data_IF_567236943182
#
_entry.id   IF_567236943182
#
_cell.length_a   1.000
_cell.length_b   1.000
_cell.length_c   1.000
_cell.angle_alpha   90.00
_cell.angle_beta   90.00
_cell.angle_gamma   90.00
#
_symmetry.space_group_name_H-M   'P 1'
#
loop_
_entity.id
_entity.type
_entity.pdbx_description
1 polymer ?
#
# COMPACT_ATOMS: atom_id res chain seq x y z
N UNK A 1 -10.86 0.76 9.44
CA UNK A 1 -10.97 -1.25 9.59
C UNK A 1 -11.76 -1.84 10.32
N UNK A 2 -10.80 -1.99 11.67
CA UNK A 2 -10.77 -2.40 13.04
C UNK A 2 -12.19 -2.84 13.23
N UNK A 3 -13.13 -2.25 13.47
CA UNK A 3 -14.88 -2.32 13.96
C UNK A 3 -15.44 -3.14 12.46
N UNK A 4 -15.11 -3.09 11.29
CA UNK A 4 -15.51 -3.57 10.25
C UNK A 4 -15.25 -4.87 9.81
N UNK A 5 -13.66 -5.37 10.81
CA UNK A 5 -12.88 -7.10 10.93
C UNK A 5 -13.59 -7.50 11.59
N UNK A 6 -13.38 -6.71 13.28
CA UNK A 6 -13.68 -7.78 14.14
C UNK A 6 -14.92 -7.65 14.97
N UNK A 7 -16.05 -6.80 14.69
CA UNK A 7 -17.23 -6.99 14.96
C UNK A 7 -18.08 -6.59 13.82
N UNK A 8 -18.04 -6.30 12.72
CA UNK A 8 -19.65 -5.79 11.96
C UNK A 8 -19.45 -6.75 10.72
N UNK A 9 -17.88 -7.33 10.60
CA UNK A 9 -17.48 -8.72 9.87
C UNK A 9 -18.09 -7.93 8.11
N UNK A 10 -17.71 -7.13 7.91
CA UNK A 10 -17.85 -6.03 6.47
C UNK A 10 -16.36 -6.45 5.70
N UNK A 11 -15.28 -7.70 6.34
CA UNK A 11 -14.34 -8.19 5.54
C UNK A 11 -14.63 -9.17 4.92
N UNK A 12 -14.73 -9.65 3.97
CA UNK A 12 -14.79 -10.89 4.02
C UNK A 12 -13.47 -11.25 3.03
N UNK A 13 -12.96 -12.95 3.26
CA UNK A 13 -11.89 -13.46 2.89
C UNK A 13 -12.50 -13.71 1.59
N UNK A 14 -11.54 -13.88 0.51
CA UNK A 14 -11.88 -14.34 -0.80
C UNK A 14 -10.58 -15.62 -1.47
N UNK A 15 -9.62 -15.16 -1.12
CA UNK A 15 -8.10 -16.35 -1.25
C UNK A 15 -6.82 -15.74 -0.67
N UNK A 16 -6.11 -16.83 -0.58
CA UNK A 16 -4.68 -16.19 -0.23
C UNK A 16 -3.61 -16.22 -1.45
N UNK A 17 -3.12 -15.20 -1.99
CA UNK A 17 -2.64 -15.30 -2.63
C UNK A 17 -1.25 -15.95 -2.84
N UNK A 18 -0.33 -15.02 -1.51
CA UNK A 18 1.10 -15.46 -1.15
C UNK A 18 0.85 -15.73 0.16
N UNK A 19 1.92 -16.71 0.65
CA UNK A 19 2.34 -17.00 1.81
C UNK A 19 3.35 -17.78 1.96
N UNK A 20 4.56 -16.90 2.63
CA UNK A 20 5.88 -16.91 2.82
C UNK A 20 6.61 -16.57 3.80
N UNK A 21 7.38 -17.25 5.20
CA UNK A 21 8.01 -16.88 5.92
C UNK A 21 7.04 -16.27 6.84
N UNK A 22 5.80 -16.34 6.90
CA UNK A 22 4.80 -15.86 7.50
C UNK A 22 4.17 -14.21 7.26
N UNK A 23 5.20 -13.65 5.87
CA UNK A 23 4.16 -12.89 4.75
C UNK A 23 2.53 -13.32 4.19
N UNK A 24 1.83 -12.75 4.66
CA UNK A 24 0.48 -12.60 4.06
C UNK A 24 0.01 -11.97 3.04
N UNK A 25 -0.35 -12.22 1.87
CA UNK A 25 -0.83 -11.33 0.91
C UNK A 25 -2.20 -12.15 0.60
N UNK A 26 -3.31 -11.56 0.98
CA UNK A 26 -4.80 -12.41 0.82
C UNK A 26 -5.93 -11.09 -0.11
N UNK A 27 -6.61 -12.18 -0.97
CA UNK A 27 -7.63 -11.37 -1.49
C UNK A 27 -8.60 -10.97 -0.30
N UNK A 28 -9.86 -9.75 -0.48
CA UNK A 28 -11.09 -9.93 0.27
C UNK A 28 -11.87 -9.04 -0.18
N UNK A 29 -12.89 -9.02 -0.20
CA UNK A 29 -13.89 -7.48 0.07
C UNK A 29 -14.36 -7.27 1.03
N UNK A 30 -14.24 -6.07 0.84
CA UNK A 30 -14.40 -5.14 2.39
C UNK A 30 -15.64 -3.70 1.54
N UNK A 31 -16.78 -3.91 1.88
CA UNK A 31 -17.90 -3.31 1.97
C UNK A 31 -18.05 -3.39 0.28
N UNK A 32 -18.23 -4.60 -0.31
CA UNK A 32 -18.37 -4.91 -1.59
C UNK A 32 -17.22 -4.32 -2.64
N UNK A 33 -15.87 -3.81 -1.90
CA UNK A 33 -15.15 -3.55 -2.99
C UNK A 33 -13.87 -4.45 -2.71
N UNK A 34 -13.57 -4.78 -3.54
CA UNK A 34 -12.08 -6.12 -3.92
C UNK A 34 -11.10 -5.29 -3.18
N UNK A 35 -10.41 -5.68 -2.29
CA UNK A 35 -9.08 -5.12 -1.41
C UNK A 35 -8.28 -6.56 -1.23
N UNK A 36 -6.89 -6.08 -1.34
CA UNK A 36 -5.35 -7.07 -0.81
C UNK A 36 -5.24 -6.42 0.99
N UNK A 37 -5.00 -7.68 1.45
CA UNK A 37 -4.83 -7.56 2.75
C UNK A 37 -3.28 -7.89 2.42
N UNK A 38 -2.25 -7.69 3.43
CA UNK A 38 -1.57 -7.47 3.28
C UNK A 38 -0.74 -7.66 5.25
N UNK A 39 0.18 -8.27 5.38
CA UNK A 39 0.65 -8.16 6.66
C UNK A 39 2.47 -8.63 5.60
N UNK A 40 3.53 -7.95 6.65
CA UNK A 40 5.06 -8.63 6.80
C UNK A 40 5.06 -9.78 7.40
N UNK A 41 4.63 -9.85 8.91
CA UNK A 41 4.38 -11.39 9.65
C UNK A 41 3.40 -11.42 10.11
N UNK A 42 3.62 -12.92 10.09
CA UNK A 42 2.12 -14.06 10.47
C UNK A 42 1.32 -13.40 12.05
N UNK A 43 1.97 -13.05 12.76
CA UNK A 43 1.61 -12.84 14.34
C UNK A 43 1.92 -11.42 14.39
N UNK A 44 0.94 -10.77 15.33
CA UNK A 44 1.16 -9.66 16.16
C UNK A 44 2.21 -9.41 17.01
N UNK A 45 2.05 -10.33 17.60
CA UNK A 45 3.02 -10.36 18.70
C UNK A 45 4.40 -10.81 17.91
N UNK A 46 4.55 -10.66 16.38
CA UNK A 46 6.11 -10.93 16.22
C UNK A 46 6.79 -9.92 15.62
N UNK A 47 5.94 -8.68 15.77
CA UNK A 47 6.41 -7.33 15.98
C UNK A 47 7.06 -7.08 17.36
N UNK A 48 7.64 -5.85 17.25
CA UNK A 48 8.66 -5.22 18.26
C UNK A 48 7.77 -4.81 18.99
N UNK A 49 7.37 -4.42 20.22
CA UNK A 49 6.12 -3.94 21.38
C UNK A 49 6.65 -2.55 21.23
N UNK A 50 5.91 -1.54 21.63
CA UNK A 50 5.75 -0.05 21.49
C UNK A 50 6.79 -0.13 23.19
N UNK A 51 7.85 -0.43 23.49
CA UNK A 51 8.55 -0.34 24.99
C UNK A 51 7.83 1.02 25.71
N UNK A 52 7.40 2.24 24.77
CA UNK A 52 7.15 3.06 25.71
C UNK A 52 5.95 2.78 26.47
N UNK A 53 5.02 1.89 26.24
CA UNK A 53 3.58 1.15 26.54
C UNK A 53 4.37 0.92 27.88
N UNK A 54 5.19 0.39 28.28
CA UNK A 54 5.53 -0.56 29.37
C UNK A 54 5.97 0.22 30.58
N UNK A 55 6.24 1.95 30.05
CA UNK A 55 7.16 2.49 31.53
C UNK A 55 5.92 2.79 31.74
N UNK A 56 5.08 2.32 32.92
CA UNK A 56 4.01 3.10 33.68
C UNK A 56 4.61 3.18 35.03
N UNK A 57 5.08 4.94 35.62
CA UNK A 57 6.23 4.96 36.66
C UNK A 57 7.67 5.23 36.78
N UNK A 58 8.26 6.00 35.79
CA UNK A 58 9.08 6.71 36.28
C UNK A 58 8.79 8.65 35.76
N UNK A 59 8.63 9.25 36.16
CA UNK A 59 9.09 11.18 35.76
C UNK A 59 10.34 10.79 35.31
N UNK A 60 10.33 10.93 33.46
CA UNK A 60 11.35 11.92 32.93
C UNK A 60 10.59 11.79 31.51
N UNK A 61 10.31 13.22 31.47
CA UNK A 61 9.66 14.13 30.03
C UNK A 61 10.21 13.29 28.87
N UNK A 62 9.15 12.90 27.99
CA UNK A 62 9.21 12.51 26.58
C UNK A 62 10.36 13.64 25.68
N UNK A 63 11.01 13.05 25.05
CA UNK A 63 11.43 13.60 23.89
C UNK A 63 10.76 14.30 23.02
N UNK A 64 10.03 15.57 22.65
CA UNK A 64 9.60 16.07 21.80
C UNK A 64 10.02 15.69 20.38
N UNK A 65 10.98 15.01 19.96
CA UNK A 65 11.16 14.01 18.26
C UNK A 65 10.35 12.90 19.00
N UNK A 66 10.47 12.18 19.71
CA UNK A 66 9.54 11.02 19.35
C UNK A 66 7.88 10.73 19.45
N UNK A 67 7.61 11.91 19.97
CA UNK A 67 5.89 12.83 20.04
C UNK A 67 5.89 13.27 18.63
N UNK A 68 6.79 14.14 18.19
CA UNK A 68 6.52 14.57 16.70
C UNK A 68 6.77 13.80 15.53
N UNK A 69 7.75 12.83 15.81
CA UNK A 69 8.05 11.52 14.96
C UNK A 69 6.83 10.83 14.84
N UNK A 70 5.90 10.12 15.73
CA UNK A 70 4.26 9.65 15.83
C UNK A 70 3.48 10.77 14.89
N UNK A 71 3.59 11.85 15.51
CA UNK A 71 2.53 12.66 15.39
C UNK A 71 2.56 13.44 13.58
N UNK A 72 3.90 13.53 13.42
CA UNK A 72 4.18 14.20 11.79
C UNK A 72 3.81 12.68 11.07
N UNK A 73 3.66 11.56 11.52
CA UNK A 73 3.18 10.53 10.09
C UNK A 73 1.94 10.34 10.18
N UNK A 74 1.25 10.83 10.78
CA UNK A 74 -0.33 10.86 11.34
C UNK A 74 -1.32 11.52 11.32
N UNK A 75 -0.71 13.56 11.03
CA UNK A 75 -1.62 14.37 11.27
C UNK A 75 -2.34 15.06 10.24
N UNK A 76 -2.65 13.99 9.57
CA UNK A 76 -4.05 14.59 8.78
C UNK A 76 -5.63 14.35 9.44
N UNK A 77 -6.24 14.84 10.28
CA UNK A 77 -7.44 14.36 10.89
C UNK A 77 -7.59 13.80 12.29
N UNK A 78 -7.04 13.73 13.09
CA UNK A 78 -7.97 13.22 14.28
C UNK A 78 -8.01 14.48 15.71
N UNK A 79 -7.58 15.65 15.94
CA UNK A 79 -7.41 16.74 16.80
C UNK A 79 -8.23 16.85 18.12
N UNK A 80 -8.97 15.73 18.26
CA UNK A 80 -9.80 15.71 19.40
C UNK A 80 -9.99 14.24 20.33
N UNK A 81 -9.44 13.32 20.33
CA UNK A 81 -9.27 12.06 20.70
C UNK A 81 -7.87 11.60 21.20
N UNK A 82 -7.55 11.55 22.31
CA UNK A 82 -6.57 10.42 22.53
C UNK A 82 -6.70 8.81 22.19
N UNK A 83 -5.10 8.89 21.55
CA UNK A 83 -5.42 7.07 20.49
C UNK A 83 -5.30 6.72 22.26
N UNK A 84 -5.79 5.12 22.53
CA UNK A 84 -5.54 3.82 23.37
C UNK A 84 -4.29 3.41 22.66
N UNK A 85 -3.97 2.53 24.18
CA UNK A 85 -2.62 1.88 24.04
C UNK A 85 -2.65 0.55 22.56
N UNK A 86 -3.98 -0.10 22.32
CA UNK A 86 -4.16 -0.70 21.44
C UNK A 86 -4.48 -0.31 20.14
N UNK A 87 -4.43 1.25 20.13
CA UNK A 87 -4.60 1.87 18.32
C UNK A 87 -2.57 1.95 18.76
N UNK A 88 -1.82 2.45 19.66
CA UNK A 88 -0.69 3.38 19.45
C UNK A 88 0.36 1.82 19.21
N UNK A 89 -0.27 0.42 19.67
CA UNK A 89 0.30 -1.00 19.14
C UNK A 89 0.51 -1.45 18.20
N UNK A 90 -0.85 -1.21 17.33
CA UNK A 90 -1.29 -1.31 15.90
C UNK A 90 -0.85 -0.51 15.03
N UNK A 91 -0.17 0.53 14.98
CA UNK A 91 0.34 1.63 14.63
C UNK A 91 1.68 1.46 15.03
N UNK A 92 2.19 0.89 15.74
CA UNK A 92 3.85 0.83 15.86
C UNK A 92 4.06 -0.53 15.18
N UNK A 93 3.40 -1.64 14.90
CA UNK A 93 3.16 -2.66 14.09
C UNK A 93 3.75 -2.72 12.82
N UNK A 94 2.69 -1.39 12.68
CA UNK A 94 2.26 -0.86 10.85
C UNK A 94 3.49 -0.37 10.51
N UNK A 95 4.13 0.61 10.91
CA UNK A 95 5.49 1.32 10.66
C UNK A 95 6.48 0.44 10.89
N UNK A 96 6.42 -0.52 11.36
CA UNK A 96 7.64 -1.53 11.11
C UNK A 96 7.70 -2.33 9.83
N UNK A 97 6.65 -2.11 9.33
CA UNK A 97 6.39 -2.82 7.84
C UNK A 97 6.70 -1.25 6.91
N UNK A 98 8.10 -1.38 6.72
CA UNK A 98 8.50 -0.90 5.32
C UNK A 98 7.87 -0.43 4.32
N UNK A 99 6.83 -1.55 3.58
CA UNK A 99 5.54 -1.39 2.25
C UNK A 99 4.51 -0.45 2.98
N UNK A 100 4.07 -0.85 3.88
CA UNK A 100 3.02 -0.19 4.54
C UNK A 100 3.38 1.33 4.90
N UNK A 101 4.81 1.87 5.04
CA UNK A 101 4.87 3.10 5.67
C UNK A 101 5.47 4.09 4.13
N UNK A 102 5.87 3.14 3.42
CA UNK A 102 6.41 3.87 1.76
C UNK A 102 4.76 3.94 0.95
N UNK A 103 4.01 3.24 1.04
CA UNK A 103 2.29 2.96 0.63
C UNK A 103 2.01 4.49 0.87
N UNK A 104 2.03 4.54 2.29
CA UNK A 104 1.37 5.22 3.40
C UNK A 104 1.74 7.24 3.25
N UNK A 105 2.91 7.10 2.78
CA UNK A 105 3.64 8.43 2.79
C UNK A 105 3.86 9.15 1.28
N UNK A 106 3.57 8.05 0.57
CA UNK A 106 3.64 8.53 -0.99
C UNK A 106 2.09 8.03 -1.84
N UNK A 107 1.36 7.71 -1.37
CA UNK A 107 0.00 7.75 -1.90
C UNK A 107 -0.51 8.76 -1.91
N UNK A 108 -0.71 9.77 -1.59
CA UNK A 108 -1.24 11.23 -1.52
C UNK A 108 -0.15 12.49 -2.46
N UNK A 109 1.31 11.90 -2.54
CA UNK A 109 2.07 12.66 -3.48
C UNK A 109 2.26 12.06 -5.16
N UNK A 110 1.86 10.65 -4.94
CA UNK A 110 1.97 9.96 -6.49
C UNK A 110 1.07 9.20 -6.80
N UNK A 111 0.78 8.74 -8.06
CA UNK A 111 -0.44 8.03 -8.47
C UNK A 111 0.16 6.77 -8.84
N UNK A 112 1.28 6.55 -8.72
CA UNK A 112 2.34 5.25 -9.13
C UNK A 112 2.50 4.85 -7.80
N UNK A 113 1.63 4.49 -6.60
CA UNK A 113 1.94 3.83 -5.85
C UNK A 113 0.29 3.21 -5.35
N UNK A 114 0.28 1.97 -4.56
CA UNK A 114 -1.09 1.26 -4.55
C UNK A 114 -1.37 2.54 -3.24
N UNK A 115 -2.88 2.44 -3.04
CA UNK A 115 -3.83 3.47 -2.00
C UNK A 115 -3.70 2.55 -0.93
N UNK A 116 -2.93 2.56 0.46
CA UNK A 116 -3.69 2.30 1.96
C UNK A 116 -5.04 2.89 2.35
N UNK A 117 -6.14 2.29 2.10
CA UNK A 117 -7.29 2.22 2.58
C UNK A 117 -7.94 1.68 3.87
N UNK A 118 -7.04 0.98 4.75
CA UNK A 118 -7.05 1.17 5.88
C UNK A 118 -6.46 0.28 6.65
N UNK A 119 -6.07 -0.33 8.23
CA UNK A 119 -5.83 -0.86 8.40
C UNK A 119 -6.80 -1.31 10.18
N UNK A 120 -5.74 -2.73 10.52
CA UNK A 120 -6.35 -2.77 11.79
C UNK A 120 -5.31 -4.19 12.51
N UNK A 121 -4.93 -3.78 13.51
CA UNK A 121 -3.56 -4.88 14.33
C UNK A 121 -2.07 -4.34 13.32
N UNK A 122 -1.71 -5.18 12.95
CA UNK A 122 -0.98 -5.39 11.98
C UNK A 122 -1.11 -5.51 10.96
N UNK A 123 -2.55 -5.66 10.16
CA UNK A 123 -2.45 -5.86 8.56
C UNK A 123 -2.96 -4.75 7.93
N UNK A 124 -2.98 -4.38 6.83
CA UNK A 124 -3.69 -3.14 6.54
C UNK A 124 -3.92 -3.73 4.94
N UNK A 125 -5.27 -2.92 4.48
CA UNK A 125 -5.94 -3.16 3.30
C UNK A 125 -5.55 -2.30 2.42
N UNK A 126 -4.83 -2.67 0.90
CA UNK A 126 -4.53 -1.62 0.03
C UNK A 126 -5.69 -2.05 -1.30
N UNK A 127 -6.40 -1.27 -2.08
CA UNK A 127 -7.14 -1.39 -3.33
C UNK A 127 -6.26 -2.18 -3.99
N UNK A 128 -7.46 -3.02 -4.79
CA UNK A 128 -7.37 -3.94 -5.61
C UNK A 128 -6.67 -3.75 -6.82
N UNK A 129 -5.25 -3.79 -7.26
CA UNK A 129 -4.95 -3.59 -8.84
C UNK A 129 -4.60 -4.90 -9.57
N UNK A 130 -4.62 -4.76 -10.97
CA UNK A 130 -4.16 -6.42 -11.49
C UNK A 130 -2.75 -6.06 -11.82
N UNK A 131 -1.92 -7.17 -10.85
CA UNK A 131 -0.98 -7.33 -10.59
C UNK A 131 -0.43 -7.81 -11.74
N UNK A 132 1.28 -7.82 -11.80
CA UNK A 132 2.20 -8.12 -13.32
C UNK A 132 2.49 -9.69 -12.87
N UNK A 133 2.49 -10.96 -13.84
CA UNK A 133 2.92 -12.22 -13.13
C UNK A 133 4.20 -12.75 -14.40
N UNK A 134 5.12 -13.12 -14.06
CA UNK A 134 6.31 -13.40 -15.32
C UNK A 134 6.16 -14.57 -15.57
N UNK A 135 5.05 -15.55 -15.08
CA UNK A 135 4.62 -16.53 -15.83
C UNK A 135 3.66 -16.89 -17.59
N UNK A 136 3.15 -15.79 -17.30
CA UNK A 136 2.28 -15.29 -19.03
C UNK A 136 3.48 -14.78 -19.88
N UNK A 137 2.74 -14.32 -21.10
CA UNK A 137 3.43 -14.05 -22.01
C UNK A 137 2.74 -12.70 -21.91
N UNK A 138 1.90 -12.15 -21.22
CA UNK A 138 1.14 -10.88 -20.81
C UNK A 138 1.64 -10.23 -19.33
N UNK A 139 2.40 -9.12 -19.40
CA UNK A 139 3.04 -8.76 -18.38
C UNK A 139 1.89 -8.36 -17.67
N UNK A 140 0.63 -7.85 -17.86
CA UNK A 140 -0.48 -7.71 -16.55
C UNK A 140 -2.25 -8.00 -17.76
N UNK A 141 -3.24 -7.88 -16.96
CA UNK A 141 -4.03 -8.74 -17.35
C UNK A 141 -4.97 -7.27 -17.94
N UNK A 142 -5.14 -7.45 -19.45
CA UNK A 142 -5.90 -5.80 -19.69
C UNK A 142 -7.49 -6.26 -19.79
N UNK A 143 -7.91 -7.28 -19.61
CA UNK A 143 -9.63 -7.87 -19.88
C UNK A 143 -10.07 -6.64 -18.60
N UNK A 144 -9.69 -5.78 -17.65
CA UNK A 144 -10.45 -5.51 -16.68
C UNK A 144 -9.91 -3.61 -16.61
N UNK A 145 -8.82 -3.36 -17.70
CA UNK A 145 -8.68 -2.31 -18.25
C UNK A 145 -9.58 -1.71 -18.62
N UNK A 146 -10.51 -0.68 -18.45
CA UNK A 146 -11.89 0.40 -19.50
C UNK A 146 -11.69 1.00 -19.45
N UNK A 147 -10.60 1.63 -20.05
CA UNK A 147 -10.32 2.52 -20.79
C UNK A 147 -10.91 3.07 -22.21
N UNK A 148 -12.16 3.60 -22.64
CA UNK A 148 -13.06 3.75 -23.86
C UNK A 148 -11.23 5.09 -24.83
N UNK A 149 -11.07 4.41 -25.72
CA UNK A 149 -10.36 5.39 -26.67
C UNK A 149 -10.55 6.89 -26.11
N UNK A 150 -10.01 8.38 -27.00
CA UNK A 150 -10.65 9.13 -27.42
C UNK A 150 -11.73 9.46 -27.93
N UNK A 151 -12.69 10.26 -27.96
CA UNK A 151 -13.50 9.77 -28.71
C UNK A 151 -13.08 9.92 -30.35
N UNK A 152 -13.23 9.58 -31.37
CA UNK A 152 -13.41 9.52 -32.54
C UNK A 152 -13.64 8.22 -33.77
N UNK A 153 -13.36 8.49 -34.38
CA UNK A 153 -13.80 7.40 -35.82
C UNK A 153 -13.38 6.12 -35.34
N UNK A 154 -11.83 6.21 -34.52
CA UNK A 154 -11.27 4.91 -34.47
C UNK A 154 -11.79 3.88 -33.02
N UNK A 155 -12.10 2.94 -33.64
CA UNK A 155 -13.18 2.12 -32.28
C UNK A 155 -12.34 2.19 -31.16
N UNK A 156 -12.56 1.20 -30.47
CA UNK A 156 -12.52 0.40 -28.95
C UNK A 156 -10.64 0.81 -29.12
N UNK A 157 -10.08 0.76 -28.28
CA UNK A 157 -8.60 0.84 -27.58
C UNK A 157 -8.27 -0.95 -27.85
N UNK A 158 -7.70 -0.60 -28.57
CA UNK A 158 -6.54 -2.28 -29.21
C UNK A 158 -5.86 -2.72 -28.08
N UNK A 159 -5.64 -3.96 -27.51
CA UNK A 159 -4.34 -4.80 -26.56
C UNK A 159 -2.63 -3.97 -27.29
N UNK A 160 -2.93 -3.51 -28.29
CA UNK A 160 -1.66 -2.69 -28.28
C UNK A 160 -1.30 -1.60 -28.03
N UNK A 161 -2.16 -0.71 -28.62
CA UNK A 161 -2.79 0.78 -28.12
C UNK A 161 -2.74 0.52 -26.23
N UNK A 162 -3.08 -0.55 -25.63
CA UNK A 162 -3.09 -0.38 -24.06
C UNK A 162 -1.83 -1.34 -23.67
N UNK A 163 -1.19 -1.47 -24.45
CA UNK A 163 0.40 -2.23 -23.98
C UNK A 163 1.14 -0.59 -24.05
N UNK A 164 1.07 0.21 -25.21
CA UNK A 164 1.78 1.57 -25.44
C UNK A 164 1.28 2.70 -24.23
N UNK A 165 0.31 2.45 -24.06
CA UNK A 165 -0.70 3.22 -22.77
C UNK A 165 0.09 2.98 -21.49
N UNK A 166 0.13 1.50 -21.23
CA UNK A 166 1.19 1.40 -20.03
C UNK A 166 2.22 1.40 -19.78
N UNK A 167 3.55 0.66 -20.92
CA UNK A 167 4.67 1.55 -21.20
C UNK A 167 5.23 3.13 -21.18
N UNK A 168 4.27 3.95 -21.71
CA UNK A 168 4.47 5.55 -21.23
C UNK A 168 3.78 5.68 -19.77
N UNK A 169 3.18 4.86 -19.13
CA UNK A 169 2.57 5.40 -17.83
C UNK A 169 4.13 4.23 -16.52
N UNK A 170 4.69 3.51 -16.86
CA UNK A 170 6.19 3.30 -16.54
C UNK A 170 7.05 3.92 -17.05
N UNK A 171 7.31 4.85 -17.69
CA UNK A 171 8.47 5.50 -17.88
C UNK A 171 7.82 6.77 -17.28
N UNK A 172 6.90 7.69 -16.95
CA UNK A 172 6.38 8.89 -16.20
C UNK A 172 6.52 8.26 -14.67
N UNK A 173 6.01 6.86 -14.23
CA UNK A 173 6.57 7.07 -13.10
C UNK A 173 8.18 6.82 -12.61
N UNK A 174 8.69 5.90 -13.87
CA UNK A 174 10.80 6.27 -13.64
C UNK A 174 10.65 7.90 -13.13
N UNK A 175 10.25 8.37 -14.34
CA UNK A 175 10.55 10.04 -14.38
C UNK A 175 10.11 10.70 -13.40
N UNK A 176 8.92 10.67 -12.77
CA UNK A 176 8.63 10.93 -11.60
C UNK A 176 9.32 10.58 -10.18
N UNK A 177 9.24 9.25 -10.16
CA UNK A 177 10.27 9.10 -8.67
C UNK A 177 11.59 9.51 -8.94
N UNK A 178 12.44 9.98 -10.09
CA UNK A 178 13.69 10.53 -9.67
C UNK A 178 13.52 12.32 -9.74
N UNK A 179 12.54 12.34 -10.13
CA UNK A 179 12.65 14.27 -10.97
C UNK A 179 11.39 15.05 -9.37
N UNK A 180 10.32 14.48 -9.18
CA UNK A 180 9.39 15.27 -8.34
C UNK A 180 9.58 15.49 -7.16
N UNK A 181 10.48 14.43 -6.32
CA UNK A 181 10.82 14.13 -4.62
C UNK A 181 12.36 15.10 -4.34
N UNK A 182 12.22 15.88 -3.54
CA UNK A 182 13.58 15.89 -2.98
C UNK A 182 14.85 15.50 -2.59
N UNK A 183 14.51 13.68 -2.43
CA UNK A 183 15.31 12.95 -2.65
C UNK A 183 14.92 11.81 -3.64
N UNK A 184 15.51 11.34 -4.60
CA UNK A 184 15.64 10.66 -5.36
C UNK A 184 15.27 9.19 -4.72
N UNK A 185 13.89 8.95 -5.45
CA UNK A 185 13.19 7.30 -5.18
C UNK A 185 14.01 6.32 -6.17
N UNK A 186 15.09 5.30 -6.13
CA UNK A 186 15.15 4.52 -6.58
C UNK A 186 14.49 2.86 -6.69
N UNK A 187 14.37 2.42 -8.10
CA UNK A 187 14.02 1.70 -8.58
C UNK A 187 14.91 0.45 -8.08
N UNK A 188 14.58 -0.43 -7.16
CA UNK A 188 16.02 -1.72 -7.05
C UNK A 188 15.26 -3.11 -7.05
N UNK A 189 14.39 -3.35 -7.09
CA UNK A 189 13.72 -4.49 -6.95
C UNK A 189 12.22 -4.29 -8.56
N UNK A 190 12.92 -4.87 -9.66
CA UNK A 190 12.10 -4.25 -11.05
C UNK A 190 11.86 -6.20 -11.44
N UNK A 191 10.41 -5.96 -10.99
CA UNK A 191 9.94 -7.17 -11.26
C UNK A 191 8.60 -6.99 -11.55
N UNK A 192 7.78 -7.99 -12.75
CA UNK A 192 6.63 -8.20 -12.51
C UNK A 192 5.55 -7.59 -11.90
N UNK A 193 5.94 -8.86 -10.56
CA UNK A 193 4.61 -9.14 -9.57
C UNK A 193 4.76 -7.84 -8.77
N UNK A 194 5.93 -6.76 -8.83
CA UNK A 194 5.55 -5.61 -7.74
C UNK A 194 5.19 -4.45 -8.35
N UNK A 195 5.11 -4.57 -9.83
CA UNK A 195 4.12 -3.66 -10.47
C UNK A 195 2.27 -4.07 -10.27
N UNK A 196 1.44 -2.93 -11.04
CA UNK A 196 0.01 -3.22 -10.96
C UNK A 196 -0.72 -2.05 -11.99
N UNK A 197 -1.01 -2.46 -12.79
CA UNK A 197 -2.65 -1.64 -13.84
C UNK A 197 -3.28 -1.25 -12.99
N UNK A 198 -4.03 -0.08 -13.24
CA UNK A 198 -5.26 0.67 -12.41
C UNK A 198 -6.22 0.30 -13.83
N UNK A 199 -7.25 0.20 -13.74
CA UNK A 199 -8.49 0.49 -14.61
C UNK A 199 -8.19 1.28 -16.00
N UNK A 200 -7.33 2.67 -15.44
CA UNK A 200 -7.43 3.52 -16.17
C UNK A 200 -6.02 3.35 -17.15
N UNK A 201 -4.96 2.10 -16.58
CA UNK A 201 -3.84 2.00 -17.50
C UNK A 201 -2.88 2.69 -16.31
N UNK A 202 -3.10 3.46 -15.84
CA UNK A 202 -1.78 3.96 -14.63
C UNK A 202 -1.30 2.71 -14.21
N UNK A 203 -0.06 2.96 -14.30
CA UNK A 203 1.22 1.82 -13.62
C UNK A 203 1.35 2.44 -12.29
N UNK A 204 1.20 1.36 -11.24
CA UNK A 204 1.47 1.69 -9.99
C UNK A 204 2.35 0.37 -9.24
N UNK A 205 3.96 1.23 -8.61
CA UNK A 205 4.09 0.06 -7.18
C UNK A 205 3.47 -0.61 -6.02
N UNK A 206 3.02 -1.53 -6.45
CA UNK A 206 2.69 -2.53 -5.27
C UNK A 206 3.37 -2.96 -4.28
N UNK A 207 4.71 -3.10 -4.09
CA UNK A 207 5.61 -3.46 -3.61
C UNK A 207 6.51 -2.41 -2.73
N UNK A 208 6.61 -2.62 -1.41
CA UNK A 208 7.89 -1.14 -1.01
C UNK A 208 9.12 -1.43 -1.56
N UNK A 209 9.83 -2.87 -1.08
CA UNK A 209 11.37 -3.51 -1.50
C UNK A 209 11.35 -2.80 -2.88
N UNK A 210 10.31 -2.57 -3.91
CA UNK A 210 10.21 -1.45 -5.07
C UNK A 210 11.14 -0.52 -4.69
N UNK A 211 11.15 0.16 -3.97
CA UNK A 211 11.38 1.28 -3.86
C UNK A 211 12.34 1.69 -2.73
N UNK A 212 13.25 2.10 -2.75
CA UNK A 212 14.41 2.58 -1.61
C UNK A 212 14.79 4.48 -1.77
N UNK A 213 14.98 4.63 -0.65
CA UNK A 213 15.70 6.17 -0.54
C UNK A 213 17.20 5.48 -0.37
N UNK A 214 18.38 6.61 -0.72
CA UNK A 214 19.64 6.93 -1.02
C UNK A 214 20.19 6.57 0.34
#
# INVERSE_FOLDING_TARGET
>A
MCADLCVRELVQYKGCLYYDNGKKVMEARWRELPVILKSKLENFSSYEPLAILDYQETTDDLSPLDVVFYATLEVRNSLDKPYSRAELASLWALLQQEEYTFLRVLQDLSSHVAKVLGSCGHFYAVEYLSAGHAWDQNLFPLDRASVRGPPGPAGPWTSRDKVHRIALSFLDMVWHFDNDFTHKLHLCDVKPENFAIRTDLTVSGVCGTSLKLP
#
